data_IF_551328319518
#
_entry.id   IF_551328319518
#
_cell.length_a   1.000
_cell.length_b   1.000
_cell.length_c   1.000
_cell.angle_alpha   90.00
_cell.angle_beta   90.00
_cell.angle_gamma   90.00
#
_symmetry.space_group_name_H-M   'P 1'
#
loop_
_entity.id
_entity.type
_entity.pdbx_description
1 polymer ?
#
# COMPACT_ATOMS: atom_id res chain seq x y z
N UNK A 1 -29.29 14.15 -2.38
CA UNK A 1 -28.12 14.62 -3.36
C UNK A 1 -27.78 15.73 -2.83
N UNK A 2 -26.67 15.59 -1.92
CA UNK A 2 -25.66 16.45 -1.21
C UNK A 2 -24.48 16.94 -2.94
N UNK A 3 -24.90 18.12 -3.04
CA UNK A 3 -24.19 18.64 -3.71
C UNK A 3 -22.43 18.93 -3.23
N UNK A 4 -21.87 18.47 -3.93
CA UNK A 4 -20.17 18.90 -3.99
C UNK A 4 -19.58 20.33 -4.33
N UNK A 5 -19.18 21.38 -3.95
CA UNK A 5 -18.75 22.31 -4.29
C UNK A 5 -17.38 22.58 -4.95
N UNK A 6 -17.54 22.94 -6.68
CA UNK A 6 -16.77 23.17 -7.10
C UNK A 6 -15.87 24.14 -6.87
N UNK A 7 -14.23 23.33 -6.03
CA UNK A 7 -12.78 24.05 -5.84
C UNK A 7 -12.85 25.10 -6.72
N UNK A 8 -12.55 26.23 -6.31
CA UNK A 8 -11.79 27.01 -7.57
C UNK A 8 -10.63 26.94 -8.05
N UNK A 9 -10.01 26.67 -8.60
CA UNK A 9 -8.87 26.95 -9.24
C UNK A 9 -7.90 28.05 -8.68
N UNK A 10 -7.43 28.64 -7.65
CA UNK A 10 -6.64 29.50 -6.87
C UNK A 10 -5.51 29.19 -7.52
N UNK A 11 -4.57 29.89 -8.42
CA UNK A 11 -3.03 29.64 -8.07
C UNK A 11 -2.89 30.27 -6.81
N UNK A 12 -1.95 29.31 -5.62
CA UNK A 12 -1.19 29.57 -4.84
C UNK A 12 -0.07 30.69 -4.96
N UNK A 13 -0.60 31.59 -5.10
CA UNK A 13 0.97 32.54 -4.53
C UNK A 13 1.29 32.51 -3.12
N UNK A 14 2.70 31.98 -3.28
CA UNK A 14 3.77 31.97 -2.42
C UNK A 14 3.86 33.07 -1.46
N UNK A 15 2.66 33.30 -0.68
CA UNK A 15 3.12 34.47 0.85
C UNK A 15 4.32 34.18 1.74
N UNK A 16 4.88 35.36 1.44
CA UNK A 16 6.15 35.72 2.27
C UNK A 16 6.93 35.12 3.16
N UNK A 17 7.64 34.10 3.32
CA UNK A 17 8.91 33.77 4.48
C UNK A 17 8.81 34.34 5.70
N UNK A 18 8.04 33.90 6.82
CA UNK A 18 7.89 34.22 7.70
C UNK A 18 9.38 33.43 8.32
N UNK A 19 10.16 34.37 8.90
CA UNK A 19 11.36 33.24 9.14
C UNK A 19 11.02 32.20 10.60
N UNK A 20 10.49 31.29 10.21
CA UNK A 20 10.19 30.15 10.94
C UNK A 20 11.71 29.27 10.51
N UNK A 21 12.16 28.93 11.68
CA UNK A 21 13.38 27.63 11.11
C UNK A 21 12.79 26.64 10.70
N UNK A 22 14.06 26.40 9.64
CA UNK A 22 13.83 24.95 8.98
C UNK A 22 13.92 24.02 9.62
N UNK A 23 12.60 23.30 9.85
CA UNK A 23 12.28 22.15 10.74
C UNK A 23 13.56 21.16 10.03
N UNK A 24 14.10 20.35 10.38
CA UNK A 24 14.67 19.35 10.36
C UNK A 24 14.10 17.91 10.42
N UNK A 25 13.75 17.11 9.94
CA UNK A 25 12.69 15.83 9.01
C UNK A 25 13.51 14.44 8.73
N UNK A 26 13.94 13.39 9.82
CA UNK A 26 13.98 12.84 9.40
C UNK A 26 13.65 11.40 9.32
N UNK A 27 13.42 10.54 8.19
CA UNK A 27 12.33 9.69 7.54
C UNK A 27 13.11 8.56 7.65
N UNK A 28 12.88 7.48 8.75
CA UNK A 28 13.56 5.84 8.48
C UNK A 28 12.53 4.97 7.37
N UNK A 29 12.83 4.79 6.48
CA UNK A 29 12.96 4.12 5.06
C UNK A 29 12.21 4.77 4.17
N UNK A 30 12.85 4.37 2.87
CA UNK A 30 12.38 5.03 1.76
C UNK A 30 11.67 4.51 0.48
N UNK A 31 10.95 3.72 1.22
CA UNK A 31 9.77 3.26 0.66
C UNK A 31 8.94 3.92 -0.19
N UNK A 32 7.53 3.84 -0.69
CA UNK A 32 7.07 4.61 -0.85
C UNK A 32 6.13 5.30 0.06
N UNK A 33 5.64 4.92 0.86
CA UNK A 33 4.63 5.80 1.74
C UNK A 33 6.41 6.72 2.13
N UNK A 34 7.59 6.33 2.75
CA UNK A 34 8.66 7.68 2.63
C UNK A 34 9.02 8.78 2.32
N UNK A 35 8.69 8.16 0.96
CA UNK A 35 9.48 9.25 -0.34
C UNK A 35 8.09 10.40 -0.29
N UNK A 36 6.54 9.72 -0.15
CA UNK A 36 5.59 10.62 -0.15
C UNK A 36 5.61 11.77 0.96
N UNK A 37 6.00 11.28 2.21
CA UNK A 37 6.34 12.25 3.25
C UNK A 37 7.13 13.00 3.20
N UNK A 38 8.78 12.73 2.38
CA UNK A 38 9.71 13.76 2.25
C UNK A 38 9.15 14.54 1.54
N UNK A 39 8.22 14.10 0.19
CA UNK A 39 7.81 15.20 -0.74
C UNK A 39 7.30 15.93 0.03
N UNK A 40 6.06 15.82 0.89
CA UNK A 40 5.29 16.81 1.36
C UNK A 40 5.88 18.06 2.38
N UNK A 41 6.99 17.06 2.97
CA UNK A 41 7.62 18.05 3.75
C UNK A 41 8.58 19.21 3.31
N UNK A 42 10.09 18.64 2.33
CA UNK A 42 9.71 19.20 1.40
C UNK A 42 9.63 20.60 0.84
N UNK A 43 8.25 20.17 0.21
CA UNK A 43 7.10 21.38 0.08
C UNK A 43 7.00 22.79 1.04
N UNK A 44 7.32 22.21 1.98
CA UNK A 44 7.20 23.31 2.86
C UNK A 44 8.20 23.57 3.64
N UNK A 45 9.14 23.31 2.38
CA UNK A 45 10.29 24.05 3.08
C UNK A 45 11.28 23.63 4.11
N UNK A 46 11.18 22.47 4.40
CA UNK A 46 11.72 21.70 5.68
C UNK A 46 13.19 20.72 5.12
N UNK A 47 14.20 20.92 5.72
CA UNK A 47 15.37 19.99 5.61
C UNK A 47 15.04 18.50 5.59
N UNK A 48 15.03 17.94 4.55
CA UNK A 48 14.62 16.45 4.62
C UNK A 48 15.68 15.39 4.50
N UNK A 49 16.17 14.39 5.69
CA UNK A 49 17.05 13.24 5.26
C UNK A 49 16.41 11.87 5.38
N UNK A 50 16.22 10.63 4.44
CA UNK A 50 15.57 9.84 4.48
C UNK A 50 16.68 8.58 4.58
N UNK A 51 16.42 7.70 5.69
CA UNK A 51 17.42 7.02 5.75
C UNK A 51 16.77 5.17 5.21
N UNK A 52 18.12 4.69 4.59
CA UNK A 52 17.60 3.47 4.26
C UNK A 52 18.72 2.39 4.15
N UNK A 53 18.20 1.14 4.74
CA UNK A 53 18.94 0.17 4.98
C UNK A 53 19.77 -0.42 3.83
N UNK A 54 18.57 -0.09 2.73
CA UNK A 54 18.77 -0.46 0.96
C UNK A 54 19.69 0.55 0.06
N UNK A 55 19.88 0.03 -0.83
CA UNK A 55 20.70 1.60 -1.81
C UNK A 55 19.32 2.51 -2.54
N UNK A 56 20.19 2.93 -3.54
CA UNK A 56 19.13 3.47 -4.11
C UNK A 56 18.32 2.96 -5.30
N UNK A 57 19.05 1.91 -5.77
CA UNK A 57 18.33 0.47 -6.52
C UNK A 57 17.83 -0.50 -5.24
N UNK A 58 16.38 -0.38 -4.99
CA UNK A 58 16.00 -1.08 -4.20
C UNK A 58 15.26 -2.11 -4.87
N UNK A 59 14.53 -3.56 -4.64
CA UNK A 59 13.58 -3.70 -4.93
C UNK A 59 12.52 -4.06 -3.66
N UNK A 60 12.20 -3.21 -3.12
CA UNK A 60 11.36 -3.03 -1.28
C UNK A 60 10.24 -3.13 -1.80
N UNK A 61 9.50 -3.97 -1.04
CA UNK A 61 7.78 -4.16 -1.25
C UNK A 61 7.00 -2.91 -1.91
N UNK A 62 7.61 -1.59 -2.47
CA UNK A 62 7.11 -0.36 -3.22
C UNK A 62 6.99 -1.02 -4.54
N UNK A 63 8.72 -1.42 -4.85
CA UNK A 63 8.95 -1.89 -6.53
C UNK A 63 7.91 -2.50 -6.91
N UNK A 64 7.72 -3.92 -6.44
CA UNK A 64 7.37 -5.17 -7.02
C UNK A 64 5.77 -4.87 -6.60
N UNK A 65 5.13 -4.20 -6.02
CA UNK A 65 3.40 -4.03 -5.79
C UNK A 65 3.07 -3.89 -7.39
N UNK A 66 1.80 -4.67 -7.41
CA UNK A 66 0.94 -4.24 -8.52
C UNK A 66 0.03 -2.90 -9.11
N UNK A 67 0.98 -1.95 -8.39
CA UNK A 67 0.41 -0.74 -8.71
C UNK A 67 -0.93 0.10 -8.60
N UNK A 68 -1.91 -0.74 -8.08
CA UNK A 68 -3.37 -0.80 -8.16
C UNK A 68 -3.26 0.92 -7.19
N UNK A 69 -4.19 1.84 -7.59
CA UNK A 69 -4.36 2.70 -6.49
C UNK A 69 -6.06 2.81 -6.64
N UNK A 70 -6.90 2.26 -5.74
CA UNK A 70 -7.57 1.41 -6.31
C UNK A 70 -8.91 2.14 -4.54
N UNK A 71 -9.98 2.33 -4.82
CA UNK A 71 -10.90 3.26 -3.86
C UNK A 71 -11.85 1.78 -4.02
N UNK A 72 -11.82 1.05 -4.35
CA UNK A 72 -12.68 -0.40 -4.30
C UNK A 72 -12.26 -1.15 -3.45
N UNK A 73 -10.85 -0.87 -2.67
CA UNK A 73 -10.71 -1.66 -1.94
C UNK A 73 -10.99 -1.31 -0.47
N UNK A 74 -11.95 -0.45 0.02
CA UNK A 74 -12.48 0.20 1.49
C UNK A 74 -12.98 -1.09 1.95
N UNK A 75 -12.99 -2.35 1.83
CA UNK A 75 -13.66 -2.98 3.02
C UNK A 75 -11.94 -3.81 3.26
N UNK A 76 -11.52 -3.64 5.41
CA UNK A 76 -10.61 -3.93 5.62
C UNK A 76 -10.08 -5.41 5.51
N UNK A 77 -8.97 -6.15 5.33
CA UNK A 77 -8.05 -7.68 5.59
C UNK A 77 -8.62 -8.24 6.69
N UNK A 78 -9.22 -7.33 7.66
CA UNK A 78 -10.06 -8.14 8.99
C UNK A 78 -11.20 -8.21 8.88
N UNK A 79 -11.75 -8.92 7.90
CA UNK A 79 -13.61 -9.03 7.48
C UNK A 79 -13.80 -10.19 7.91
N UNK A 80 -15.59 -10.15 8.47
CA UNK A 80 -16.56 -11.79 8.77
C UNK A 80 -15.57 -12.59 8.05
N UNK A 81 -15.65 -14.10 8.20
CA UNK A 81 -15.20 -15.06 7.46
C UNK A 81 -13.89 -14.86 7.35
N UNK A 82 -12.98 -14.11 7.28
CA UNK A 82 -11.70 -14.00 7.29
C UNK A 82 -10.80 -14.93 7.48
N UNK A 83 -11.01 -15.15 9.16
CA UNK A 83 -10.16 -16.07 9.94
C UNK A 83 -10.32 -17.73 9.59
N UNK A 84 -11.76 -18.02 9.19
CA UNK A 84 -12.19 -19.51 8.97
C UNK A 84 -11.91 -19.82 7.35
N UNK A 85 -11.99 -18.43 6.82
CA UNK A 85 -11.36 -18.95 5.04
C UNK A 85 -9.63 -19.06 5.24
N UNK A 86 -9.03 -18.27 6.15
CA UNK A 86 -8.18 -18.36 6.42
C UNK A 86 -7.24 -20.04 6.96
N UNK A 87 -8.13 -19.87 7.65
CA UNK A 87 -7.42 -21.45 8.37
C UNK A 87 -7.61 -22.85 7.34
N UNK A 88 -8.96 -22.39 6.42
CA UNK A 88 -9.29 -23.57 5.43
C UNK A 88 -8.04 -23.77 4.66
N UNK A 89 -7.68 -22.03 3.96
CA UNK A 89 -6.40 -22.35 2.85
C UNK A 89 -5.03 -22.32 3.40
N UNK A 90 -5.21 -22.55 4.62
CA UNK A 90 -3.92 -23.09 5.95
C UNK A 90 -3.31 -24.75 5.31
N UNK A 91 -4.50 -25.17 4.91
CA UNK A 91 -4.63 -26.88 4.77
C UNK A 91 -3.72 -26.82 3.02
N UNK A 92 -3.84 -26.03 2.17
CA UNK A 92 -3.65 -26.21 1.11
C UNK A 92 -2.27 -24.86 0.61
N UNK A 93 -1.16 -25.84 0.15
CA UNK A 93 0.55 -24.93 -0.10
C UNK A 93 0.19 -23.80 -0.82
N UNK A 94 -0.86 -24.24 -2.30
CA UNK A 94 -1.34 -23.82 -3.60
C UNK A 94 -2.46 -22.20 -3.02
N UNK A 95 -2.66 -22.40 -2.05
CA UNK A 95 -3.73 -21.23 -1.38
C UNK A 95 -3.21 -19.82 -1.76
N UNK A 96 -4.20 -19.13 -2.21
CA UNK A 96 -4.09 -17.47 -2.12
C UNK A 96 -3.41 -17.50 -1.18
N UNK A 97 -3.92 -17.57 0.41
CA UNK A 97 -3.24 -17.10 1.95
C UNK A 97 -2.84 -18.49 2.61
N UNK A 98 -1.69 -18.13 3.38
CA UNK A 98 -0.86 -18.93 3.99
C UNK A 98 -0.25 -18.46 5.18
N UNK A 99 -0.48 -19.67 6.47
CA UNK A 99 0.64 -18.88 7.56
C UNK A 99 1.44 -20.06 7.91
N UNK A 100 2.47 -19.97 7.44
CA UNK A 100 3.48 -20.99 8.04
C UNK A 100 3.74 -21.34 9.22
N UNK A 101 3.67 -22.48 10.08
CA UNK A 101 3.46 -23.11 11.25
C UNK A 101 5.15 -22.21 11.99
N UNK A 102 5.05 -21.63 13.21
CA UNK A 102 5.90 -21.26 13.71
C UNK A 102 5.65 -20.77 15.00
N UNK A 103 6.59 -21.22 16.19
CA UNK A 103 5.86 -21.00 17.86
C UNK A 103 6.41 -19.50 17.37
N UNK A 104 5.19 -18.50 17.53
CA UNK A 104 5.58 -16.91 17.75
C UNK A 104 4.53 -16.15 18.54
N UNK A 105 5.28 -15.90 19.90
CA UNK A 105 4.11 -15.56 20.70
C UNK A 105 3.25 -14.22 19.81
N UNK A 106 4.01 -13.29 18.85
CA UNK A 106 3.72 -12.04 18.48
C UNK A 106 3.11 -12.56 17.42
N UNK A 107 2.90 -13.77 16.56
CA UNK A 107 1.79 -13.60 16.03
C UNK A 107 0.51 -14.44 16.17
N UNK A 108 0.52 -15.10 17.52
CA UNK A 108 -0.10 -15.36 18.04
C UNK A 108 -1.07 -14.25 18.49
N UNK A 109 -0.43 -12.98 19.40
CA UNK A 109 -0.96 -12.42 19.63
C UNK A 109 -1.66 -11.07 18.40
N UNK A 110 -1.08 -11.06 17.16
CA UNK A 110 -1.34 -10.63 16.55
C UNK A 110 -3.02 -11.10 15.48
N UNK A 111 -3.00 -12.53 15.70
CA UNK A 111 -3.66 -13.30 15.23
C UNK A 111 -5.14 -13.34 16.23
N UNK A 112 -5.05 -12.95 17.89
CA UNK A 112 -5.96 -12.94 18.41
C UNK A 112 -6.65 -11.10 18.12
N UNK A 113 -5.87 -10.81 17.79
CA UNK A 113 -6.37 -8.96 17.50
C UNK A 113 -7.02 -8.82 16.04
N UNK A 114 -6.71 -9.86 15.39
CA UNK A 114 -6.75 -10.02 13.90
C UNK A 114 -8.66 -10.39 14.03
N UNK A 115 -8.61 -11.80 14.92
CA UNK A 115 -9.99 -12.04 15.19
C UNK A 115 -10.85 -11.67 15.63
N UNK A 116 -10.39 -10.63 16.37
CA UNK A 116 -11.47 -9.60 17.12
C UNK A 116 -12.00 -8.79 16.33
N UNK A 117 -10.66 -7.85 15.63
CA UNK A 117 -10.78 -7.19 14.78
C UNK A 117 -11.99 -7.73 13.83
N UNK A 118 -11.96 -8.90 12.80
CA UNK A 118 -12.86 -9.41 11.92
C UNK A 118 -14.86 -9.50 12.09
N UNK A 119 -15.02 -8.77 12.63
CA UNK A 119 -16.54 -8.46 12.82
C UNK A 119 -16.71 -7.28 12.19
N UNK A 120 -18.14 -7.59 11.62
CA UNK A 120 -19.55 -7.16 11.01
C UNK A 120 -19.09 -5.26 11.41
N UNK A 121 -19.02 -4.76 12.66
CA UNK A 121 -19.30 -3.57 13.35
C UNK A 121 -18.10 -3.15 12.56
N UNK A 122 -17.16 -3.93 13.12
CA UNK A 122 -15.69 -3.38 12.69
C UNK A 122 -15.42 -2.68 11.23
N UNK A 123 -16.21 -3.72 10.57
CA UNK A 123 -16.07 -3.04 8.79
C UNK A 123 -16.74 -2.42 8.02
N UNK A 124 -17.99 -2.03 9.20
CA UNK A 124 -18.89 -1.23 8.77
C UNK A 124 -18.54 -0.06 9.17
N UNK A 125 -17.26 0.53 10.21
CA UNK A 125 -16.67 1.57 11.22
C UNK A 125 -15.34 2.03 10.24
N UNK A 126 -14.62 1.16 9.70
CA UNK A 126 -13.44 1.00 8.90
C UNK A 126 -13.95 1.24 7.19
N UNK A 127 -14.28 0.74 6.82
CA UNK A 127 -14.90 1.25 5.43
C UNK A 127 -15.02 2.63 4.68
N UNK A 128 -15.61 3.23 5.46
CA UNK A 128 -16.08 4.18 4.82
C UNK A 128 -15.07 5.39 5.07
N UNK A 129 -13.61 5.28 6.51
CA UNK A 129 -12.61 6.16 6.56
C UNK A 129 -11.47 5.47 5.28
N UNK A 130 -11.43 3.65 4.94
CA UNK A 130 -10.69 3.52 4.07
C UNK A 130 -11.20 3.71 2.81
N UNK A 131 -12.37 4.08 2.63
CA UNK A 131 -12.93 5.19 1.15
C UNK A 131 -12.36 6.10 1.04
N UNK A 132 -12.47 6.77 2.06
CA UNK A 132 -12.09 8.75 2.62
C UNK A 132 -11.04 8.81 2.35
N UNK A 133 -9.88 7.77 2.55
CA UNK A 133 -8.34 7.83 2.18
C UNK A 133 -8.18 7.71 0.95
N UNK A 134 -8.88 6.47 0.91
CA UNK A 134 -8.52 6.06 -0.64
C UNK A 134 -8.78 6.95 -1.80
N UNK A 135 -9.79 7.85 -1.38
CA UNK A 135 -10.64 8.61 -2.60
C UNK A 135 -9.40 10.08 -2.33
N UNK A 136 -9.06 10.45 -1.41
CA UNK A 136 -8.21 11.57 -1.37
C UNK A 136 -6.74 11.12 -1.55
N UNK A 137 -6.34 9.82 -1.10
CA UNK A 137 -5.03 9.26 -2.15
C UNK A 137 -4.95 9.60 -3.55
N UNK A 138 -6.18 9.09 -4.30
CA UNK A 138 -5.97 9.41 -5.68
C UNK A 138 -5.99 10.29 -6.47
N UNK A 139 -7.00 11.63 -5.44
CA UNK A 139 -6.60 12.73 -5.75
C UNK A 139 -5.22 13.10 -5.50
N UNK A 140 -4.45 12.85 -5.00
CA UNK A 140 -3.18 13.16 -4.43
C UNK A 140 -2.42 13.01 -5.43
N UNK A 141 -2.37 11.70 -6.06
CA UNK A 141 -1.84 11.12 -7.70
C UNK A 141 -2.06 11.89 -9.06
N UNK A 142 -3.10 12.36 -8.80
CA UNK A 142 -3.79 13.10 -9.84
C UNK A 142 -3.10 14.34 -10.14
N UNK A 143 -2.70 15.12 -8.60
CA UNK A 143 -2.34 16.45 -7.99
C UNK A 143 -0.82 16.19 -8.40
N UNK A 144 -0.38 15.39 -8.45
CA UNK A 144 1.38 14.98 -8.70
C UNK A 144 1.93 15.01 -10.19
N UNK A 145 0.33 14.29 -10.81
CA UNK A 145 0.78 13.68 -12.20
C UNK A 145 0.42 15.44 -13.69
N UNK A 146 -0.30 15.83 -12.22
CA UNK A 146 -0.55 17.74 -13.13
C UNK A 146 0.44 18.31 -12.62
N UNK A 147 1.48 17.93 -11.79
CA UNK A 147 2.23 18.74 -11.60
C UNK A 147 3.30 18.14 -12.45
N UNK A 148 3.31 17.67 -13.07
CA UNK A 148 4.42 17.35 -14.10
C UNK A 148 5.41 15.91 -13.95
N UNK A 149 5.00 15.08 -12.76
CA UNK A 149 5.61 13.92 -11.97
C UNK A 149 5.17 13.11 -13.07
N UNK A 150 5.98 11.85 -13.45
CA UNK A 150 6.05 10.96 -14.66
C UNK A 150 5.99 9.78 -13.25
N UNK A 151 4.66 9.24 -13.34
CA UNK A 151 4.21 8.08 -12.37
C UNK A 151 3.56 6.95 -13.54
N UNK A 152 3.77 7.02 -14.14
CA UNK A 152 2.86 5.73 -15.22
C UNK A 152 1.51 5.90 -14.88
N UNK A 153 0.60 7.05 -14.34
CA UNK A 153 -0.32 6.93 -14.07
C UNK A 153 -1.51 6.56 -14.96
N UNK A 154 -1.89 5.50 -14.63
CA UNK A 154 -3.51 5.54 -16.25
C UNK A 154 -5.11 5.27 -15.43
N UNK A 155 -6.00 5.89 -15.44
CA UNK A 155 -7.02 5.95 -15.13
C UNK A 155 -7.95 5.19 -16.24
N UNK A 156 -8.15 3.78 -16.22
CA UNK A 156 -8.94 2.65 -16.88
C UNK A 156 -10.04 1.97 -16.01
N UNK A 157 -10.05 2.17 -14.56
CA UNK A 157 -11.09 1.95 -13.88
C UNK A 157 -9.63 0.30 -13.37
N UNK A 158 -10.96 -0.53 -12.51
CA UNK A 158 -10.38 -2.12 -12.27
C UNK A 158 -11.45 -2.96 -12.83
N UNK A 159 -11.06 -4.21 -12.91
CA UNK A 159 -12.02 -4.94 -13.08
C UNK A 159 -11.94 -6.14 -12.13
N UNK A 160 -12.87 -6.21 -11.24
CA UNK A 160 -12.76 -7.78 -10.56
C UNK A 160 -13.55 -8.58 -11.21
N UNK A 161 -12.59 -9.83 -11.69
CA UNK A 161 -13.13 -10.76 -12.53
C UNK A 161 -13.38 -12.30 -11.73
N UNK A 162 -14.61 -12.89 -11.69
CA UNK A 162 -15.19 -13.56 -11.34
C UNK A 162 -15.26 -14.83 -12.63
N UNK A 163 -15.10 -15.95 -11.51
CA UNK A 163 -15.25 -17.23 -12.69
C UNK A 163 -16.52 -18.21 -12.00
N UNK A 164 -16.68 -17.91 -11.35
CA UNK A 164 -17.48 -18.07 -10.36
C UNK A 164 -19.23 -18.01 -10.27
N UNK A 165 -20.13 -18.53 -10.32
CA UNK A 165 -21.59 -17.50 -10.25
C UNK A 165 -21.58 -17.28 -8.86
N UNK A 166 -21.48 -18.06 -7.83
CA UNK A 166 -21.13 -17.61 -6.26
C UNK A 166 -20.39 -16.55 -5.83
N UNK A 167 -19.04 -16.21 -6.46
CA UNK A 167 -18.19 -15.38 -6.24
C UNK A 167 -18.36 -14.49 -7.16
N UNK A 168 -19.37 -13.63 -8.35
CA UNK A 168 -19.94 -13.38 -9.02
C UNK A 168 -21.30 -12.70 -7.95
N UNK A 169 -21.84 -13.30 -7.76
CA UNK A 169 -22.85 -12.99 -6.60
C UNK A 169 -22.70 -12.17 -5.16
N UNK A 170 -21.49 -12.25 -4.57
CA UNK A 170 -20.39 -11.95 -3.54
C UNK A 170 -20.17 -10.50 -4.16
N UNK A 171 -18.84 -10.75 -5.24
CA UNK A 171 -18.75 -9.20 -5.50
C UNK A 171 -19.87 -8.20 -6.02
N UNK A 172 -20.95 -8.93 -6.64
CA UNK A 172 -22.08 -7.87 -6.93
C UNK A 172 -22.77 -7.09 -5.93
N UNK A 173 -22.67 -7.81 -4.51
CA UNK A 173 -23.26 -7.41 -3.23
C UNK A 173 -22.23 -5.97 -2.58
N UNK A 174 -20.81 -6.64 -3.23
CA UNK A 174 -19.44 -5.64 -2.64
C UNK A 174 -20.05 -4.45 -3.51
N UNK A 175 -20.68 -4.25 -4.63
CA UNK A 175 -20.38 -3.38 -5.46
C UNK A 175 -21.84 -2.51 -4.96
N UNK A 176 -23.00 -3.43 -4.66
CA UNK A 176 -23.97 -2.54 -4.21
C UNK A 176 -23.42 -1.76 -2.75
N UNK A 177 -22.47 -2.06 -1.98
CA UNK A 177 -21.93 -1.59 -0.90
C UNK A 177 -21.33 -0.57 -1.27
N UNK A 178 -20.78 -0.37 -2.14
CA UNK A 178 -19.99 0.48 -2.77
C UNK A 178 -20.32 1.82 -3.25
N UNK A 179 -21.83 1.40 -3.73
CA UNK A 179 -22.42 2.31 -4.78
C UNK A 179 -23.75 2.92 -3.29
N UNK A 180 -23.87 2.58 -2.23
CA UNK A 180 -24.23 2.44 -1.22
C UNK A 180 -23.36 4.18 -0.23
N UNK A 181 -21.77 3.62 -0.06
CA UNK A 181 -21.15 4.59 0.23
C UNK A 181 -20.72 5.65 -0.74
N UNK A 182 -21.22 5.76 -1.78
CA UNK A 182 -21.08 6.73 -2.82
C UNK A 182 -20.10 6.60 -4.27
N UNK A 183 -19.56 5.36 -3.82
CA UNK A 183 -18.75 4.89 -5.19
C UNK A 183 -19.13 4.09 -6.46
N UNK A 184 -18.82 4.49 -7.50
CA UNK A 184 -19.09 4.06 -8.66
C UNK A 184 -19.01 2.68 -8.68
N UNK A 185 -19.68 1.58 -9.09
CA UNK A 185 -19.43 -0.02 -9.60
C UNK A 185 -20.88 -0.38 -10.80
N UNK A 186 -19.89 -1.03 -11.54
CA UNK A 186 -20.95 -1.44 -12.70
C UNK A 186 -20.79 -3.23 -12.60
N UNK A 187 -21.62 -3.96 -12.37
CA UNK A 187 -22.03 -5.30 -12.12
C UNK A 187 -22.10 -5.76 -13.84
N UNK A 188 -20.91 -6.30 -14.61
CA UNK A 188 -20.44 -6.34 -16.26
C UNK A 188 -20.83 -7.63 -15.81
N UNK A 189 -21.85 -8.29 -17.29
CA UNK A 189 -22.14 -9.44 -17.99
C UNK A 189 -20.74 -9.77 -18.61
N UNK A 190 -20.47 -11.45 -18.76
CA UNK A 190 -19.32 -12.30 -19.52
C UNK A 190 -19.13 -11.06 -20.79
N UNK A 191 -20.32 -11.09 -21.72
CA UNK A 191 -20.32 -10.21 -23.06
C UNK A 191 -19.93 -8.35 -22.75
N UNK A 192 -20.50 -8.00 -22.05
CA UNK A 192 -19.95 -6.58 -21.51
C UNK A 192 -18.58 -6.58 -20.84
N UNK A 193 -17.99 -7.50 -20.21
CA UNK A 193 -16.82 -7.42 -19.57
C UNK A 193 -15.75 -8.08 -20.64
N UNK A 194 -15.85 -8.32 -21.68
CA UNK A 194 -15.42 -8.88 -22.80
C UNK A 194 -14.89 -7.20 -23.86
N UNK A 195 -16.38 -6.39 -24.02
CA UNK A 195 -16.38 -5.64 -24.59
C UNK A 195 -15.43 -4.22 -23.88
N UNK A 196 -15.40 -4.28 -23.01
CA UNK A 196 -14.18 -3.36 -22.16
C UNK A 196 -12.85 -3.76 -22.60
N UNK A 197 -12.27 -4.80 -22.79
CA UNK A 197 -10.83 -5.42 -22.54
C UNK A 197 -10.92 -6.19 -24.02
N UNK A 198 -11.02 -6.02 -24.85
CA UNK A 198 -11.62 -6.60 -26.66
C UNK A 198 -10.35 -7.00 -26.49
N UNK A 199 -8.64 -6.36 -26.78
CA UNK A 199 -8.08 -7.08 -26.86
C UNK A 199 -7.35 -8.40 -26.25
N UNK A 200 -7.80 -8.79 -25.07
CA UNK A 200 -7.78 -10.30 -24.55
C UNK A 200 -8.96 -10.97 -24.46
N UNK A 201 -8.98 -12.33 -23.86
CA UNK A 201 -9.96 -13.09 -23.86
C UNK A 201 -9.87 -13.78 -22.53
N UNK A 202 -11.09 -13.12 -22.04
CA UNK A 202 -11.25 -13.48 -20.53
C UNK A 202 -12.16 -14.72 -19.92
N UNK A 203 -11.82 -15.69 -19.85
CA UNK A 203 -12.56 -16.63 -18.90
C UNK A 203 -13.07 -16.42 -17.81
N UNK A 204 -14.30 -15.69 -17.73
CA UNK A 204 -15.29 -14.87 -16.82
C UNK A 204 -16.88 -15.37 -17.18
N UNK A 205 -17.04 -15.20 -15.80
CA UNK A 205 -19.17 -15.17 -16.04
C UNK A 205 -19.51 -13.77 -15.77
N UNK A 206 -18.47 -13.32 -15.53
CA UNK A 206 -18.99 -11.57 -14.92
C UNK A 206 -17.94 -11.03 -14.68
N UNK A 207 -17.88 -9.12 -14.13
CA UNK A 207 -17.13 -8.76 -13.25
C UNK A 207 -17.78 -7.59 -12.74
N UNK A 208 -17.10 -6.97 -11.71
CA UNK A 208 -17.34 -5.59 -11.42
C UNK A 208 -16.43 -4.58 -11.50
N UNK A 209 -16.26 -3.76 -12.44
CA UNK A 209 -15.74 -2.39 -12.97
C UNK A 209 -16.18 -1.46 -11.67
N UNK A 210 -15.08 -1.41 -11.41
CA UNK A 210 -14.79 0.14 -10.60
C UNK A 210 -13.90 1.47 -11.26
N UNK A 211 -14.78 2.06 -12.10
CA UNK A 211 -14.62 3.19 -13.30
C UNK A 211 -13.35 4.03 -12.25
N UNK A 212 -13.13 4.79 -11.25
CA UNK A 212 -12.97 5.98 -10.30
C UNK A 212 -11.33 4.83 -10.24
N UNK A 213 -11.13 3.58 -10.36
CA UNK A 213 -9.59 2.81 -9.71
C UNK A 213 -8.71 3.75 -10.74
N UNK A 214 -7.91 3.07 -10.49
CA UNK A 214 -6.34 3.71 -11.82
C UNK A 214 -5.11 2.93 -11.41
N UNK A 215 -4.31 2.60 -12.08
CA UNK A 215 -2.91 1.96 -12.20
C UNK A 215 -1.98 2.94 -11.88
N UNK A 216 -1.09 2.32 -11.71
CA UNK A 216 0.53 3.62 -11.65
C UNK A 216 1.68 2.35 -11.60
N UNK A 217 3.03 2.82 -12.21
CA UNK A 217 3.95 1.90 -12.88
C UNK A 217 4.89 2.39 -11.60
N UNK A 218 4.99 1.42 -10.27
CA UNK A 218 5.26 1.48 -8.94
C UNK A 218 7.21 1.74 -9.31
N UNK A 219 7.67 1.52 -9.96
CA UNK A 219 9.34 1.49 -10.33
C UNK A 219 9.24 2.98 -11.10
N UNK A 220 8.62 3.25 -11.94
CA UNK A 220 8.87 4.98 -12.39
C UNK A 220 8.16 5.71 -11.40
N UNK A 221 7.24 5.67 -10.71
CA UNK A 221 6.77 6.62 -9.43
C UNK A 221 8.05 6.75 -8.68
N UNK A 222 8.49 5.66 -8.53
CA UNK A 222 8.95 5.88 -7.17
C UNK A 222 10.72 6.24 -7.33
N UNK A 223 11.21 5.73 -8.92
CA UNK A 223 12.50 6.51 -9.29
C UNK A 223 11.97 7.99 -9.62
N UNK A 224 10.62 8.50 -9.77
CA UNK A 224 10.54 9.79 -10.15
C UNK A 224 10.63 10.59 -8.72
N UNK A 225 10.13 10.19 -7.35
CA UNK A 225 9.50 10.69 -5.91
C UNK A 225 11.19 11.11 -6.19
N UNK A 226 12.25 9.93 -6.17
CA UNK A 226 13.57 9.83 -5.61
C UNK A 226 14.33 11.22 -6.03
N UNK A 227 13.96 11.61 -7.43
CA UNK A 227 14.88 12.70 -8.32
C UNK A 227 14.11 13.42 -8.11
N UNK A 228 12.68 13.70 -7.71
CA UNK A 228 12.41 14.82 -7.75
C UNK A 228 12.78 15.67 -5.80
N UNK A 229 13.14 14.60 -5.63
CA UNK A 229 13.40 15.20 -3.70
C UNK A 229 15.15 15.00 -3.87
N UNK A 230 15.54 14.73 -4.59
CA UNK A 230 17.16 14.50 -4.94
C UNK A 230 17.24 16.47 -5.24
N UNK A 231 16.65 16.66 -6.37
CA UNK A 231 16.32 18.06 -7.02
C UNK A 231 16.08 19.13 -5.82
N UNK A 232 14.87 18.49 -4.71
CA UNK A 232 14.88 19.48 -3.61
C UNK A 232 15.69 19.96 -2.76
N UNK A 233 17.05 18.97 -2.38
CA UNK A 233 18.40 18.79 -1.58
C UNK A 233 18.11 17.54 -0.11
N UNK A 234 16.78 17.08 -0.56
CA UNK A 234 17.05 15.97 0.13
C UNK A 234 17.99 14.82 0.41
N UNK A 235 18.36 15.13 1.65
CA UNK A 235 19.69 13.91 2.07
C UNK A 235 19.03 12.18 1.93
N UNK A 236 19.64 11.80 1.06
CA UNK A 236 19.53 10.01 1.16
C UNK A 236 20.70 9.51 2.30
N UNK A 237 20.61 8.92 3.22
CA UNK A 237 21.81 8.24 3.60
C UNK A 237 21.37 6.41 3.44
N UNK A 238 21.64 5.99 2.14
CA UNK A 238 21.93 4.98 2.03
C UNK A 238 22.45 3.58 2.44
N UNK A 239 21.99 2.24 2.22
CA UNK A 239 23.26 1.38 3.40
C UNK A 239 23.21 1.51 4.68
N UNK A 240 22.48 2.38 5.33
CA UNK A 240 22.17 2.79 6.92
C UNK A 240 21.02 2.32 7.12
N UNK A 241 21.45 1.37 8.04
CA UNK A 241 20.59 0.43 8.88
C UNK A 241 20.65 1.52 10.06
N UNK A 242 19.12 1.51 10.79
CA UNK A 242 19.03 1.83 12.09
C UNK A 242 18.56 0.64 12.92
N UNK A 243 19.56 0.94 13.85
CA UNK A 243 19.27 -0.39 15.32
C UNK A 243 18.94 0.52 16.51
N UNK A 244 19.07 1.96 16.91
CA UNK A 244 18.54 2.02 18.09
C UNK A 244 17.97 3.46 17.90
N UNK A 245 17.47 4.72 18.99
CA UNK A 245 16.87 5.53 19.54
C UNK A 245 17.39 6.51 20.87
N UNK A 246 17.91 7.02 20.62
CA UNK A 246 18.44 8.01 21.60
C UNK A 246 17.17 9.12 22.37
N UNK A 247 16.59 8.97 23.16
CA UNK A 247 15.72 9.80 23.85
C UNK A 247 16.90 10.22 25.00
N UNK A 248 15.91 12.17 25.10
CA UNK A 248 16.07 12.96 26.16
C UNK A 248 14.39 13.04 26.72
N UNK A 249 14.11 12.47 27.77
CA UNK A 249 12.45 12.56 28.30
C UNK A 249 12.09 12.03 26.95
N UNK A 250 10.82 12.92 27.05
CA UNK A 250 9.48 12.35 26.04
C UNK A 250 10.20 12.93 24.47
N UNK A 251 11.33 13.41 24.03
CA UNK A 251 11.98 13.65 22.73
C UNK A 251 12.64 12.85 22.72
N UNK A 252 12.41 12.19 21.08
CA UNK A 252 13.83 11.60 20.28
C UNK A 252 14.91 12.36 20.16
N UNK A 253 16.11 12.37 20.31
CA UNK A 253 17.39 13.25 19.81
C UNK A 253 18.07 12.71 18.59
N UNK A 254 17.94 11.16 18.91
CA UNK A 254 18.62 10.61 17.26
C UNK A 254 18.63 9.50 17.09
N UNK A 255 18.65 8.84 15.91
CA UNK A 255 18.75 7.44 15.47
C UNK A 255 19.66 7.39 15.70
N UNK A 256 20.27 6.00 15.69
CA UNK A 256 21.56 5.11 15.89
C UNK A 256 21.77 4.31 14.53
N UNK A 257 22.82 4.38 13.98
CA UNK A 257 22.82 2.88 12.64
C UNK A 257 23.95 2.27 13.28
N UNK A 258 23.85 1.40 12.18
CA UNK A 258 24.76 0.03 12.43
C UNK A 258 26.11 0.25 12.13
N UNK A 259 26.78 1.77 11.25
CA UNK A 259 28.14 2.13 11.28
C UNK A 259 28.49 2.74 13.26
N UNK A 260 27.49 3.15 13.79
CA UNK A 260 27.65 3.75 15.10
C UNK A 260 27.84 5.16 14.66
N UNK A 261 27.70 6.05 13.66
CA UNK A 261 26.94 7.11 13.24
C UNK A 261 25.82 7.57 14.06
N UNK A 262 25.24 8.79 14.41
CA UNK A 262 23.64 8.77 15.01
C UNK A 262 23.61 10.27 13.99
N UNK A 263 22.39 10.28 13.29
CA UNK A 263 21.23 10.98 13.12
C UNK A 263 20.60 11.97 13.53
N UNK A 264 20.89 13.46 14.06
CA UNK A 264 19.76 13.99 15.44
C UNK A 264 18.73 14.97 13.93
N UNK A 265 17.16 14.85 14.53
CA UNK A 265 16.57 15.97 13.90
C UNK A 265 15.76 16.59 14.94
N UNK A 266 14.94 17.63 14.21
CA UNK A 266 13.58 18.40 15.36
C UNK A 266 12.43 17.03 15.41
N UNK A 267 12.36 16.59 13.82
CA UNK A 267 11.17 15.52 13.99
C UNK A 267 11.67 14.40 13.36
N UNK A 268 10.89 12.69 13.92
CA UNK A 268 11.65 11.67 12.76
C UNK A 268 9.96 10.86 12.81
N UNK A 269 9.94 10.25 11.78
CA UNK A 269 8.79 9.50 11.10
C UNK A 269 9.36 7.92 11.06
N UNK A 270 8.72 7.40 11.28
CA UNK A 270 8.85 6.28 11.16
C UNK A 270 8.22 5.26 10.27
N UNK A 271 8.96 5.11 8.93
CA UNK A 271 8.12 4.54 7.70
C UNK A 271 8.86 3.16 7.33
N UNK A 272 9.08 2.09 7.85
CA UNK A 272 10.37 1.80 7.59
C UNK A 272 9.21 -0.12 7.15
N UNK A 273 8.24 -0.11 6.29
CA UNK A 273 7.43 -1.08 6.41
C UNK A 273 7.04 -2.13 7.24
N UNK A 274 7.47 -3.35 6.91
CA UNK A 274 7.70 -4.73 7.81
C UNK A 274 8.13 -4.31 8.87
N UNK A 275 9.39 -3.54 9.08
CA UNK A 275 10.51 -3.64 9.75
C UNK A 275 10.26 -2.67 10.97
N UNK A 276 8.94 -1.72 10.66
CA UNK A 276 8.50 -0.77 11.36
C UNK A 276 8.23 -1.68 13.01
N UNK A 277 7.73 -2.52 13.47
CA UNK A 277 7.06 -3.56 14.09
C UNK A 277 8.60 -3.83 15.28
N UNK A 278 9.70 -4.11 14.59
CA UNK A 278 11.08 -4.63 14.96
C UNK A 278 11.63 -2.89 15.66
N UNK A 279 11.55 -2.10 14.71
CA UNK A 279 12.22 -0.67 15.25
C UNK A 279 11.14 0.11 16.18
N UNK A 280 9.92 -0.21 15.92
CA UNK A 280 9.12 0.86 16.71
C UNK A 280 9.04 -0.15 18.55
N UNK A 281 9.44 -1.57 18.62
CA UNK A 281 9.91 -2.03 19.96
C UNK A 281 10.62 -1.36 20.52
N UNK A 282 12.22 -1.03 19.65
CA UNK A 282 13.35 -0.64 20.15
C UNK A 282 13.29 0.77 20.19
N UNK A 283 12.07 1.84 19.56
CA UNK A 283 11.61 3.06 20.50
C UNK A 283 11.03 2.68 21.61
N UNK A 284 10.41 1.64 21.91
CA UNK A 284 9.28 1.58 23.12
C UNK A 284 8.00 1.96 22.66
N UNK A 285 7.82 2.07 21.19
CA UNK A 285 6.59 2.17 20.98
C UNK A 285 5.59 0.74 20.53
N UNK A 286 4.29 0.27 20.81
CA UNK A 286 3.51 -0.91 20.02
C UNK A 286 2.86 -1.14 18.85
N UNK A 287 3.43 -1.12 17.87
CA UNK A 287 3.00 -1.56 16.19
C UNK A 287 2.99 -2.42 15.67
N UNK A 288 1.82 -3.71 16.34
CA UNK A 288 1.46 -4.90 16.04
C UNK A 288 1.76 -5.14 14.50
N UNK A 289 2.69 -5.69 13.88
CA UNK A 289 2.68 -5.91 12.76
C UNK A 289 2.77 -7.49 11.89
N UNK A 290 2.22 -7.95 11.26
CA UNK A 290 2.86 -8.99 10.44
C UNK A 290 3.50 -9.12 9.18
N UNK A 291 4.59 -9.45 8.49
CA UNK A 291 5.01 -9.59 6.95
C UNK A 291 3.95 -10.33 6.32
N UNK A 292 2.98 -9.80 5.34
CA UNK A 292 2.44 -10.52 4.46
C UNK A 292 3.27 -10.84 2.88
N UNK A 293 3.66 -11.38 2.94
CA UNK A 293 4.70 -11.97 1.65
C UNK A 293 3.89 -12.44 0.50
N UNK A 294 4.23 -11.48 -0.56
CA UNK A 294 3.24 -11.68 -1.67
C UNK A 294 4.65 -11.73 -3.23
N UNK A 295 4.11 -12.14 -3.79
CA UNK A 295 5.02 -12.56 -5.13
C UNK A 295 4.29 -11.49 -6.23
N UNK A 296 5.05 -11.31 -7.24
CA UNK A 296 4.64 -10.77 -8.87
C UNK A 296 5.42 -11.34 -9.67
N UNK A 297 5.16 -11.12 -10.96
CA UNK A 297 6.26 -11.58 -12.17
C UNK A 297 5.87 -10.44 -13.27
N UNK A 298 6.64 -10.04 -13.98
CA UNK A 298 6.51 -9.04 -14.79
C UNK A 298 7.16 -9.47 -16.46
N UNK A 299 6.04 -9.52 -17.03
CA UNK A 299 6.34 -10.02 -18.79
C UNK A 299 6.82 -8.85 -19.33
N UNK A 300 8.07 -8.39 -19.88
CA UNK A 300 8.16 -7.08 -20.26
C UNK A 300 7.94 -6.92 -21.64
N UNK A 301 7.32 -8.04 -22.15
CA UNK A 301 6.73 -7.68 -23.87
C UNK A 301 6.12 -9.36 -24.13
N UNK A 302 4.95 -9.23 -23.39
CA UNK A 302 3.55 -10.02 -22.93
C UNK A 302 2.89 -9.62 -24.74
N UNK A 303 2.77 -10.67 -25.19
CA UNK A 303 1.98 -11.17 -26.86
C UNK A 303 0.59 -10.37 -26.50
N UNK A 304 -0.38 -10.35 -25.67
CA UNK A 304 -1.17 -9.59 -25.29
C UNK A 304 -1.30 -8.57 -23.75
N UNK A 305 -2.02 -7.34 -24.45
CA UNK A 305 -1.37 -6.33 -22.88
C UNK A 305 -3.15 -6.05 -22.82
N UNK A 306 -3.75 -6.31 -21.57
CA UNK A 306 -5.08 -6.12 -20.62
C UNK A 306 -5.08 -4.32 -20.74
N UNK A 307 -6.30 -3.89 -21.17
CA UNK A 307 -6.64 -2.15 -21.28
C UNK A 307 -6.56 -1.82 -19.88
N UNK A 308 -6.99 -2.52 -18.83
CA UNK A 308 -7.59 -2.31 -17.33
C UNK A 308 -7.15 -2.99 -16.61
N UNK A 309 -6.19 -2.89 -15.63
CA UNK A 309 -5.78 -3.81 -14.64
C UNK A 309 -7.30 -4.47 -14.01
N UNK A 310 -6.91 -5.83 -13.17
CA UNK A 310 -7.99 -6.74 -12.65
C UNK A 310 -7.35 -6.99 -11.55
N UNK A 311 -8.31 -7.45 -10.88
CA UNK A 311 -8.20 -8.43 -9.48
C UNK A 311 -9.31 -10.16 -9.88
N UNK A 312 -8.92 -11.22 -10.22
CA UNK A 312 -9.23 -12.36 -10.35
C UNK A 312 -9.71 -13.04 -8.53
N UNK A 313 -11.00 -13.10 -8.70
CA UNK A 313 -11.66 -12.99 -7.61
C UNK A 313 -11.60 -14.14 -6.30
N UNK A 314 -11.64 -15.03 -7.18
CA UNK A 314 -11.12 -16.48 -6.75
C UNK A 314 -9.64 -16.58 -6.20
N UNK A 315 -8.36 -16.25 -7.11
CA UNK A 315 -7.15 -16.69 -6.92
C UNK A 315 -6.31 -15.52 -6.16
N UNK A 316 -6.94 -14.23 -5.74
CA UNK A 316 -6.63 -13.11 -5.11
C UNK A 316 -5.26 -12.66 -5.91
N UNK A 317 -5.19 -12.81 -7.34
CA UNK A 317 -4.39 -12.42 -8.24
C UNK A 317 -4.95 -11.24 -8.69
N UNK A 318 -3.63 -9.70 -8.81
CA UNK A 318 -3.84 -8.94 -9.48
C UNK A 318 -3.05 -9.19 -10.45
N UNK A 319 -3.68 -8.24 -11.86
CA UNK A 319 -3.44 -8.10 -12.98
C UNK A 319 -3.11 -6.85 -13.37
N UNK A 320 -2.25 -6.29 -14.20
CA UNK A 320 -1.96 -4.74 -14.08
C UNK A 320 -1.07 -4.37 -15.16
N UNK A 321 -1.46 -3.87 -16.23
CA UNK A 321 -0.65 -3.46 -17.34
C UNK A 321 0.29 -2.07 -16.97
N UNK A 322 1.34 -2.30 -17.29
CA UNK A 322 2.66 -1.50 -16.59
C UNK A 322 3.43 -0.77 -17.90
N UNK A 323 2.75 0.42 -18.56
CA UNK A 323 3.34 0.42 -19.65
C UNK A 323 2.88 -0.87 -21.02
N UNK A 324 3.99 -0.72 -21.68
CA UNK A 324 4.23 -1.90 -22.62
C UNK A 324 4.02 -3.49 -21.96
N UNK A 325 4.36 -3.52 -20.43
CA UNK A 325 4.61 -4.68 -19.66
C UNK A 325 3.72 -5.02 -18.71
N UNK A 326 3.37 -6.59 -18.68
CA UNK A 326 2.07 -7.00 -17.95
C UNK A 326 2.46 -7.32 -16.52
N UNK A 327 2.08 -7.10 -15.17
CA UNK A 327 2.95 -7.61 -14.27
C UNK A 327 1.34 -8.09 -13.41
N UNK A 328 2.18 -9.41 -13.09
CA UNK A 328 0.90 -10.62 -12.35
C UNK A 328 1.68 -10.95 -10.80
N UNK A 329 0.86 -10.72 -9.99
CA UNK A 329 0.99 -10.49 -8.82
C UNK A 329 -0.09 -11.19 -7.51
N UNK A 330 0.63 -12.02 -6.62
CA UNK A 330 -0.84 -12.41 -5.87
C UNK A 330 0.11 -13.06 -4.23
N UNK A 331 -1.09 -13.53 -3.52
CA UNK A 331 -0.87 -14.77 -2.26
C UNK A 331 -0.69 -13.64 -1.60
N UNK A 332 -0.74 -14.22 -0.35
CA UNK A 332 -0.24 -13.20 1.27
C UNK A 332 0.21 -14.85 2.15
N UNK A 333 1.40 -14.42 2.13
CA UNK A 333 2.35 -15.70 3.24
C UNK A 333 2.57 -14.92 4.38
N UNK A 334 2.33 -15.61 5.60
CA UNK A 334 2.54 -15.53 7.04
C UNK A 334 3.96 -15.81 7.32
N UNK A 335 5.08 -15.53 6.87
CA UNK A 335 6.58 -16.22 7.24
C UNK A 335 7.27 -15.85 7.70
N UNK A 336 7.25 -14.65 8.86
CA UNK A 336 7.51 -13.53 9.36
C UNK A 336 8.54 -12.37 8.39
N UNK A 337 9.62 -11.99 8.61
CA UNK A 337 10.18 -11.29 7.70
C UNK A 337 11.32 -12.17 6.70
N UNK A 338 11.12 -13.38 6.45
CA UNK A 338 11.77 -14.19 5.26
C UNK A 338 11.39 -13.88 3.67
N UNK A 339 12.08 -13.48 3.20
CA UNK A 339 12.70 -12.88 1.77
C UNK A 339 12.76 -13.49 0.31
N UNK A 340 12.63 -15.25 1.31
CA UNK A 340 13.13 -16.53 0.36
C UNK A 340 11.67 -16.72 -0.79
N UNK A 341 11.96 -16.91 -1.85
CA UNK A 341 10.95 -17.33 -2.87
C UNK A 341 10.02 -18.43 -2.90
N UNK A 342 9.26 -18.54 -2.57
CA UNK A 342 8.48 -19.88 -2.52
C UNK A 342 7.34 -20.10 -4.24
N UNK A 343 8.18 -21.62 -4.84
CA UNK A 343 8.24 -21.56 -6.32
C UNK A 343 6.33 -22.47 -6.49
N UNK A 344 6.18 -22.87 -5.51
CA UNK A 344 4.59 -23.55 -5.30
C UNK A 344 3.83 -22.23 -5.27
N UNK A 345 4.04 -21.24 -4.87
CA UNK A 345 3.14 -20.30 -4.58
C UNK A 345 3.25 -19.18 -6.11
N UNK A 346 4.52 -19.51 -6.38
CA UNK A 346 4.68 -18.76 -7.87
C UNK A 346 4.16 -19.41 -8.77
N UNK A 347 3.76 -20.52 -8.44
CA UNK A 347 3.29 -21.80 -9.63
C UNK A 347 2.12 -21.61 -9.59
N UNK A 348 1.15 -21.09 -8.81
CA UNK A 348 0.03 -20.77 -8.27
C UNK A 348 -0.77 -19.44 -8.93
N UNK A 349 0.04 -18.67 -9.19
CA UNK A 349 -0.07 -17.08 -9.41
C UNK A 349 -0.09 -17.39 -10.81
N UNK A 350 1.04 -18.39 -11.79
CA UNK A 350 0.77 -18.72 -13.46
C UNK A 350 -0.72 -19.41 -13.73
N UNK A 351 -0.44 -20.89 -12.73
CA UNK A 351 -1.92 -21.49 -12.95
C UNK A 351 -3.12 -20.85 -13.01
N UNK A 352 -3.04 -19.48 -11.91
CA UNK A 352 -4.37 -18.73 -11.79
C UNK A 352 -4.69 -17.74 -13.07
N UNK A 353 -3.57 -17.07 -13.11
CA UNK A 353 -3.88 -16.15 -14.64
C UNK A 353 -3.76 -16.58 -16.03
N UNK A 354 -3.26 -17.83 -16.40
CA UNK A 354 -3.79 -18.44 -17.18
C UNK A 354 -4.74 -18.95 -17.57
N UNK A 355 -5.23 -19.62 -16.83
CA UNK A 355 -6.48 -19.96 -16.34
C UNK A 355 -8.01 -18.66 -16.84
N UNK A 356 -7.95 -17.76 -16.49
CA UNK A 356 -8.54 -16.64 -16.49
C UNK A 356 -8.02 -15.85 -18.42
N UNK A 357 -7.20 -15.84 -17.87
CA UNK A 357 -6.61 -15.36 -19.87
C UNK A 357 -6.17 -16.67 -20.35
N UNK A 358 -6.71 -17.23 -21.08
CA UNK A 358 -6.76 -18.22 -22.08
C UNK A 358 -6.06 -18.08 -23.23
N UNK A 359 -5.73 -16.83 -23.67
CA UNK A 359 -4.55 -16.47 -24.74
C UNK A 359 -3.44 -16.65 -23.58
N UNK A 360 -2.77 -16.74 -23.30
CA UNK A 360 -1.19 -17.22 -21.99
C UNK A 360 -1.11 -18.54 -22.07
N UNK A 361 -0.31 -18.84 -21.99
CA UNK A 361 0.24 -20.13 -21.33
C UNK A 361 1.33 -20.06 -20.26
N UNK A 362 1.77 -21.31 -19.63
CA UNK A 362 2.67 -21.57 -18.46
C UNK A 362 4.54 -20.59 -19.74
N UNK A 363 4.13 -21.12 -20.73
CA UNK A 363 5.63 -20.88 -21.45
C UNK A 363 5.99 -19.48 -21.89
N UNK A 364 4.76 -18.25 -21.43
CA UNK A 364 5.26 -16.79 -21.48
C UNK A 364 5.43 -16.02 -19.90
N UNK A 365 5.64 -17.36 -18.86
CA UNK A 365 6.20 -16.69 -17.35
C UNK A 365 7.94 -17.68 -17.87
N UNK A 366 8.53 -18.17 -18.56
CA UNK A 366 9.52 -19.20 -18.83
C UNK A 366 10.79 -18.23 -18.92
N UNK A 367 11.72 -18.39 -17.64
CA UNK A 367 13.03 -17.47 -17.58
C UNK A 367 12.65 -15.95 -16.58
N UNK A 368 11.25 -15.63 -16.40
CA UNK A 368 11.26 -14.81 -15.91
C UNK A 368 11.13 -14.41 -14.42
N UNK A 369 12.64 -14.05 -13.57
CA UNK A 369 12.44 -14.07 -12.49
C UNK A 369 11.38 -13.21 -11.40
N UNK A 370 10.80 -14.69 -10.02
CA UNK A 370 9.86 -13.84 -9.74
C UNK A 370 10.62 -12.75 -8.26
N UNK A 371 9.63 -11.85 -8.39
CA UNK A 371 9.95 -10.93 -7.15
C UNK A 371 8.94 -11.49 -5.71
N UNK A 372 9.45 -10.89 -4.60
CA UNK A 372 8.96 -11.42 -3.44
C UNK A 372 9.14 -9.72 -2.81
N UNK A 373 7.67 -9.88 -1.60
CA UNK A 373 7.83 -8.60 -0.66
C UNK A 373 7.18 -8.32 0.19
N UNK A 374 7.36 -7.72 1.40
CA UNK A 374 7.21 -8.02 2.39
C UNK A 374 6.06 -7.39 2.87
N UNK A 375 4.71 -6.96 2.98
CA UNK A 375 3.68 -5.86 2.97
C UNK A 375 3.23 -5.93 4.60
N UNK A 376 3.53 -4.33 5.42
CA UNK A 376 3.24 -4.84 6.17
C UNK A 376 1.97 -4.65 7.14
N UNK A 377 1.43 -5.93 7.26
CA UNK A 377 -0.02 -6.05 7.61
C UNK A 377 -0.47 -5.78 9.19
N UNK A 378 -1.68 -4.62 9.68
CA UNK A 378 -1.85 -4.45 10.68
C UNK A 378 -2.83 -5.11 11.41
N UNK A 379 -3.29 -5.89 12.61
CA UNK A 379 -4.33 -6.35 13.04
C UNK A 379 -5.99 -6.16 12.38
N UNK A 380 -5.95 -5.12 12.17
CA UNK A 380 -7.09 -4.60 12.02
C UNK A 380 -7.71 -4.20 10.43
N UNK A 381 -6.29 -3.96 9.81
CA UNK A 381 -6.28 -3.81 8.25
C UNK A 381 -6.71 -2.27 7.71
N UNK A 382 -6.28 -1.56 8.94
CA UNK A 382 -6.25 -0.06 9.22
C UNK A 382 -4.69 0.24 8.90
N UNK A 383 -4.12 1.30 8.80
CA UNK A 383 -2.51 1.77 8.68
C UNK A 383 -2.62 2.36 9.95
N UNK A 384 -1.48 2.60 10.37
CA UNK A 384 -0.96 3.28 11.68
C UNK A 384 -0.12 4.60 10.66
N UNK A 385 -0.87 5.73 11.43
CA UNK A 385 -0.86 7.53 10.42
C UNK A 385 -0.94 8.26 12.01
N UNK A 386 0.29 8.95 12.35
CA UNK A 386 0.34 9.84 13.34
C UNK A 386 1.53 9.98 14.37
N UNK A 387 0.68 10.36 15.47
CA UNK A 387 2.24 10.71 16.31
C UNK A 387 1.72 9.50 17.72
N UNK A 388 3.27 9.55 18.72
CA UNK A 388 3.47 8.47 19.42
C UNK A 388 3.40 8.95 20.55
N UNK A 389 2.36 8.40 22.16
CA UNK A 389 2.76 8.93 22.80
C UNK A 389 4.12 9.01 23.75
N UNK A 390 4.99 8.16 23.00
CA UNK A 390 6.23 7.64 23.34
C UNK A 390 7.13 9.14 23.47
N UNK A 391 6.89 9.86 22.54
CA UNK A 391 7.78 10.83 21.81
C UNK A 391 6.76 11.96 20.69
N UNK A 392 6.83 13.43 21.46
CA UNK A 392 6.55 14.17 20.76
C UNK A 392 6.48 14.24 19.70
N UNK A 393 8.01 14.13 18.94
CA UNK A 393 8.55 14.10 17.99
C UNK A 393 8.56 12.85 17.19
N UNK A 394 8.30 11.89 17.45
CA UNK A 394 8.13 10.75 16.65
C UNK A 394 6.52 9.99 16.31
N UNK A 395 6.21 10.20 15.22
CA UNK A 395 5.68 9.76 14.11
C UNK A 395 5.71 8.57 12.92
N UNK A 396 4.38 7.90 13.16
CA UNK A 396 4.52 6.63 11.90
C UNK A 396 3.85 6.52 11.16
N UNK A 397 4.29 6.24 10.03
CA UNK A 397 3.72 5.86 8.83
C UNK A 397 3.67 4.18 8.01
N UNK A 398 3.42 3.63 9.03
CA UNK A 398 3.05 1.81 8.37
C UNK A 398 1.70 1.54 8.35
N UNK A 399 2.25 -0.02 8.41
CA UNK A 399 0.39 -0.82 8.52
C UNK A 399 0.13 -0.91 7.18
N UNK A 400 -0.11 -0.48 6.24
CA UNK A 400 -0.99 -0.48 5.41
C UNK A 400 -1.57 -1.40 3.81
N UNK A 401 -0.87 -3.04 4.57
CA UNK A 401 -1.11 -4.02 4.17
C UNK A 401 -0.68 -3.84 2.69
N UNK A 402 -1.24 -4.26 1.56
CA UNK A 402 -1.76 -4.28 0.20
C UNK A 402 -2.02 -2.96 -0.25
N UNK A 403 -2.46 -2.04 0.59
CA UNK A 403 -2.83 -0.57 0.19
C UNK A 403 -1.67 0.73 0.58
N UNK A 404 -0.10 0.05 0.35
CA UNK A 404 0.81 1.11 0.80
C UNK A 404 1.20 1.71 -0.29
N UNK A 405 0.97 1.38 -1.85
CA UNK A 405 1.10 2.28 -2.69
C UNK A 405 0.11 2.97 -3.08
N UNK A 406 -1.02 2.26 -2.89
CA UNK A 406 -2.58 3.04 -3.21
C UNK A 406 -2.84 4.72 -1.93
N UNK A 407 -2.47 4.24 -0.92
CA UNK A 407 -2.29 5.39 0.33
C UNK A 407 -1.36 6.13 0.39
N UNK A 408 0.23 6.18 -0.45
CA UNK A 408 1.20 6.35 0.23
C UNK A 408 1.07 8.16 0.07
N UNK A 409 0.73 8.71 -1.50
CA UNK A 409 0.45 9.96 -0.87
C UNK A 409 -0.37 10.75 0.19
N UNK A 410 -1.62 10.46 0.63
CA UNK A 410 -2.47 10.58 1.29
C UNK A 410 -1.50 10.27 2.96
N UNK A 411 -0.86 9.39 3.10
CA UNK A 411 -0.13 9.10 4.19
C UNK A 411 0.72 10.26 4.54
N UNK A 412 1.93 10.54 3.71
CA UNK A 412 2.95 11.51 3.67
C UNK A 412 1.93 12.81 4.12
N UNK A 413 1.12 13.13 3.05
CA UNK A 413 0.60 14.42 3.21
C UNK A 413 -0.45 14.78 5.06
N UNK A 414 -0.81 13.75 4.92
CA UNK A 414 -1.43 14.11 6.33
C UNK A 414 -0.17 13.69 7.76
N UNK A 415 0.84 13.04 7.34
CA UNK A 415 2.30 13.33 8.64
C UNK A 415 2.67 14.58 8.12
N UNK A 416 3.09 15.39 7.27
CA UNK A 416 3.36 16.94 6.65
C UNK A 416 2.66 17.61 7.09
N UNK A 417 1.16 17.18 7.57
CA UNK A 417 -0.10 18.36 8.20
C UNK A 417 0.45 18.38 9.93
N UNK A 418 0.40 16.91 10.62
CA UNK A 418 0.81 16.88 11.77
C UNK A 418 1.60 17.32 12.10
N UNK A 419 2.77 17.42 11.29
CA UNK A 419 4.62 17.83 11.61
C UNK A 419 4.05 19.71 11.45
N UNK A 420 3.45 19.90 10.88
CA UNK A 420 3.03 21.26 10.89
C UNK A 420 2.16 21.96 11.90
N UNK A 421 1.27 21.31 12.74
CA UNK A 421 0.75 21.88 13.90
C UNK A 421 -0.80 21.76 13.22
N UNK A 422 -0.92 21.30 11.49
CA UNK A 422 -2.14 21.31 11.20
C UNK A 422 -2.97 20.68 11.44
N UNK A 423 -4.11 20.88 11.69
CA UNK A 423 -5.72 19.77 12.03
C UNK A 423 -5.95 19.00 10.58
N UNK A 424 -5.73 17.64 10.13
CA UNK A 424 -6.46 17.01 9.03
C UNK A 424 -7.73 17.04 9.42
N UNK A 425 -8.46 17.24 8.00
CA UNK A 425 -9.58 16.66 7.43
C UNK A 425 -9.86 15.46 7.80
N UNK A 426 -9.35 14.38 7.54
CA UNK A 426 -9.31 12.67 8.15
C UNK A 426 -9.44 12.83 9.69
N UNK A 427 -10.32 11.77 10.31
CA UNK A 427 -10.56 11.29 11.35
C UNK A 427 -8.92 10.58 11.54
N UNK A 428 -7.63 10.70 12.23
CA UNK A 428 -7.09 9.97 12.45
C UNK A 428 -6.60 9.10 13.76
N UNK A 429 -8.17 9.86 14.68
CA UNK A 429 -7.68 8.31 15.73
C UNK A 429 -7.81 7.02 15.70
N UNK A 430 -8.88 6.50 14.62
CA UNK A 430 -8.69 5.07 14.49
C UNK A 430 -7.38 5.03 13.99
N UNK A 431 -6.77 5.38 13.41
CA UNK A 431 -5.34 5.20 12.42
C UNK A 431 -4.02 5.66 13.60
N UNK A 432 -4.41 5.96 14.59
CA UNK A 432 -3.38 6.23 15.75
C UNK A 432 -2.30 4.97 15.96
N UNK A 433 -1.16 5.30 15.99
CA UNK A 433 -0.23 4.48 16.45
C UNK A 433 -0.21 3.57 17.89
N UNK A 434 -1.04 4.53 18.68
CA UNK A 434 -1.12 4.25 19.96
C UNK A 434 -2.74 3.63 20.34
N UNK A 435 -3.12 2.71 19.17
CA UNK A 435 -4.46 2.28 19.16
C UNK A 435 -4.22 0.76 19.94
N UNK A 436 -3.49 0.30 20.13
CA UNK A 436 -3.28 -1.13 20.50
C UNK A 436 -2.30 -1.00 22.10
N UNK A 437 -2.12 0.38 22.98
CA UNK A 437 -1.61 0.50 24.05
C UNK A 437 -2.71 0.24 25.19
#
# INVERSE_FOLDING_TARGET
MRKVPRCSTSAIRFAGASSEVSKHVTIIGAGIVGLCTALYCSERGWRVTIVDRSGAQRDGCSYGNTGLIVPSHFIPLAAPGAVAQGLKWMLNPASPFYVRPRPSLELLAWGVRFWRASSAVRVARAAPLLLDLSLASHECYHELAGAGMDLGLADKGTLIQCQTRHRFDEESKTAEYARALGLEARVLSRDETAALDPDVRMDVVGSVHYPKDSNLVPSRAMATLQRELAQRGTRFAWHSEVIGFRFDRKALQAIRLTSGEEIDADVFVLAAGSWSAKLGAAAGINVPLQAGKGYSLTLSSPRKLPRSAALLAEARVAVSPMGDALRVGGTMELSGLDESIDPIRVRSIIDAFVRYYPDFSRDDFQGIAPWGGLRPCSPDGLPYVGRTSRASNLLVGTGHAMMGVSLAPITGRLLAQLIAGERPRIDLAPLSPDRYH
#
